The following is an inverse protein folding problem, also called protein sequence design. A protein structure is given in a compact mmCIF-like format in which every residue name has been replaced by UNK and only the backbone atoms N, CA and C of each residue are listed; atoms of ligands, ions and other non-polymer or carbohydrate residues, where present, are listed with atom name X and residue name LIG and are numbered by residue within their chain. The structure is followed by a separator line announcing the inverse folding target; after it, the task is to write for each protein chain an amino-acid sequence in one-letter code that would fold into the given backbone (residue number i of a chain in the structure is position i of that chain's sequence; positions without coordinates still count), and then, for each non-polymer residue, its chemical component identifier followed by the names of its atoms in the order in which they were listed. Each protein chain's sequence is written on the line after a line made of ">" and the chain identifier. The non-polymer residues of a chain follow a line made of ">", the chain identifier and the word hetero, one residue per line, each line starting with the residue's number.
data_IF_927243755801
#
_entry.id   IF_927243755801
#
_cell.length_a   1.000
_cell.length_b   1.000
_cell.length_c   1.000
_cell.angle_alpha   90.00
_cell.angle_beta   90.00
_cell.angle_gamma   90.00
#
_symmetry.space_group_name_H-M   'P 1'
#
loop_
_entity.id
_entity.type
_entity.pdbx_description
1 polymer ?
#
# COMPACT_ATOMS: atom_id res chain seq x y z
N UNK A 1 17.92 30.42 -0.41
CA UNK A 1 17.59 29.17 0.05
C UNK A 1 16.42 29.43 1.64
N UNK A 2 17.06 30.86 2.48
CA UNK A 2 16.15 31.07 3.48
C UNK A 2 14.49 31.46 3.09
N UNK A 3 14.44 31.83 2.06
CA UNK A 3 12.80 31.87 1.60
C UNK A 3 12.40 31.07 1.48
N UNK A 4 13.12 29.81 0.93
CA UNK A 4 12.74 28.56 0.59
C UNK A 4 12.08 27.54 2.52
N UNK A 5 13.16 27.50 2.98
CA UNK A 5 13.02 27.47 4.42
C UNK A 5 11.40 27.86 5.11
N UNK A 6 11.97 29.51 5.19
CA UNK A 6 10.70 29.59 5.91
C UNK A 6 9.20 29.17 5.00
N UNK A 7 9.05 29.27 4.05
CA UNK A 7 7.67 28.67 3.27
C UNK A 7 7.47 27.70 3.42
N UNK A 8 8.36 26.48 3.28
CA UNK A 8 8.02 25.20 4.29
C UNK A 8 7.86 25.21 5.59
N UNK A 9 8.30 26.16 6.71
CA UNK A 9 7.88 26.38 7.81
C UNK A 9 6.52 26.91 8.38
N UNK A 10 6.07 27.80 7.05
CA UNK A 10 5.06 28.49 6.82
C UNK A 10 4.22 27.17 6.30
N UNK A 11 3.92 26.41 5.56
CA UNK A 11 3.20 25.26 4.96
C UNK A 11 3.01 24.36 6.61
N UNK A 12 3.85 24.01 7.05
CA UNK A 12 4.13 23.03 8.14
C UNK A 12 3.22 23.56 9.51
N UNK A 13 3.65 25.15 9.68
CA UNK A 13 2.70 25.29 10.88
C UNK A 13 1.62 25.92 9.81
N UNK A 14 0.92 25.66 9.05
CA UNK A 14 -0.63 25.83 8.57
C UNK A 14 -1.38 24.79 9.07
N UNK A 15 -2.58 24.74 9.65
CA UNK A 15 -3.54 23.62 9.88
C UNK A 15 -4.59 23.27 9.18
N UNK A 16 -4.85 24.42 7.89
CA UNK A 16 -5.89 24.20 6.74
C UNK A 16 -4.97 23.25 5.45
N UNK A 17 -5.42 22.43 5.18
CA UNK A 17 -4.78 21.28 4.11
C UNK A 17 -5.48 22.99 2.67
N UNK A 18 -6.58 23.38 2.58
CA UNK A 18 -6.72 24.45 1.78
C UNK A 18 -6.09 25.57 1.83
N UNK A 19 -5.82 26.19 2.62
CA UNK A 19 -4.86 27.41 3.21
C UNK A 19 -2.86 27.48 2.62
N UNK A 20 -2.78 25.63 2.75
CA UNK A 20 -1.16 25.09 2.45
C UNK A 20 -1.28 24.74 0.61
N UNK A 21 -2.64 24.39 0.33
CA UNK A 21 -2.70 24.25 -1.21
C UNK A 21 -2.40 25.61 -1.74
N UNK A 22 -3.16 26.66 -1.52
CA UNK A 22 -3.14 28.27 -1.81
C UNK A 22 -1.43 28.82 -1.66
N UNK A 23 -0.78 28.21 -0.72
CA UNK A 23 0.57 28.69 -0.11
C UNK A 23 1.09 28.37 -1.19
N UNK A 24 1.30 26.83 -1.39
CA UNK A 24 1.98 26.17 -2.69
C UNK A 24 2.01 26.93 -3.83
N UNK A 25 -0.01 27.04 -4.45
CA UNK A 25 0.00 27.51 -5.76
C UNK A 25 0.65 29.58 -5.55
N UNK A 26 0.39 29.81 -4.48
CA UNK A 26 1.29 31.43 -4.78
C UNK A 26 2.40 31.22 -5.15
N UNK A 27 3.38 30.75 -4.79
CA UNK A 27 4.40 30.13 -4.50
C UNK A 27 5.30 29.58 -5.76
N UNK A 28 4.32 29.16 -6.60
CA UNK A 28 4.65 27.66 -7.67
C UNK A 28 5.61 28.26 -8.80
N UNK A 29 6.21 29.87 -8.88
CA UNK A 29 7.06 30.59 -9.86
C UNK A 29 8.62 30.58 -8.93
N UNK A 30 8.59 30.24 -7.59
CA UNK A 30 10.26 30.12 -6.81
C UNK A 30 10.44 28.26 -7.28
N UNK A 31 10.76 28.25 -8.32
CA UNK A 31 11.94 27.05 -8.89
C UNK A 31 11.94 26.23 -8.28
N UNK A 32 13.00 27.17 -7.33
CA UNK A 32 13.94 26.00 -5.92
C UNK A 32 13.23 25.23 -5.02
N UNK A 33 12.00 26.03 -4.77
CA UNK A 33 11.03 25.88 -3.90
C UNK A 33 10.18 24.18 -4.10
N UNK A 34 9.48 24.93 -5.35
CA UNK A 34 9.10 23.77 -6.39
C UNK A 34 10.18 22.14 -6.44
N UNK A 35 11.11 22.44 -6.52
CA UNK A 35 12.13 21.39 -6.92
C UNK A 35 12.30 20.40 -5.30
N UNK A 36 12.52 21.62 -4.43
CA UNK A 36 12.22 20.94 -3.08
C UNK A 36 11.63 19.79 -2.81
N UNK A 37 10.02 20.43 -2.95
CA UNK A 37 9.04 20.00 -3.28
C UNK A 37 8.88 18.50 -3.61
N UNK A 38 9.41 18.59 -4.82
CA UNK A 38 9.23 17.84 -5.22
C UNK A 38 10.05 16.44 -5.05
N UNK A 39 11.66 16.71 -4.91
CA UNK A 39 12.42 15.90 -4.23
C UNK A 39 12.25 15.43 -3.32
N UNK A 40 11.84 15.96 -2.26
CA UNK A 40 10.92 15.20 -0.81
C UNK A 40 9.81 14.86 -0.75
N UNK A 41 9.05 14.93 -1.80
CA UNK A 41 7.69 14.18 -1.69
C UNK A 41 7.72 13.16 -2.90
N UNK A 42 8.32 13.08 -4.08
CA UNK A 42 8.13 12.02 -5.47
C UNK A 42 8.89 10.78 -4.62
N UNK A 43 7.89 9.77 -4.45
CA UNK A 43 8.22 8.08 -4.05
C UNK A 43 9.53 7.76 -4.82
N UNK A 44 9.35 8.51 -5.91
CA UNK A 44 10.24 7.38 -7.27
C UNK A 44 11.96 8.24 -6.77
N UNK A 45 12.35 8.93 -5.97
CA UNK A 45 13.39 9.61 -6.03
C UNK A 45 14.10 8.62 -4.65
N UNK A 46 14.68 7.84 -4.14
CA UNK A 46 15.11 6.95 -3.20
C UNK A 46 16.87 7.76 -3.26
N UNK A 47 17.35 7.90 -1.90
CA UNK A 47 18.76 8.55 -1.52
C UNK A 47 19.56 7.75 -0.92
N UNK A 48 18.64 6.42 -0.40
CA UNK A 48 19.69 5.79 0.38
C UNK A 48 20.07 5.75 1.64
N UNK A 49 19.93 7.64 2.20
CA UNK A 49 19.79 7.70 3.14
C UNK A 49 19.00 7.97 4.72
N UNK A 50 19.27 8.16 5.54
CA UNK A 50 18.74 8.12 6.72
C UNK A 50 19.40 9.02 7.99
N UNK A 51 18.82 10.05 8.76
CA UNK A 51 19.20 10.82 9.73
C UNK A 51 20.30 9.62 10.94
N UNK A 52 20.54 8.68 10.66
CA UNK A 52 21.31 7.57 11.20
C UNK A 52 23.10 7.57 10.64
N UNK A 53 22.75 7.35 8.95
CA UNK A 53 23.58 7.37 8.25
C UNK A 53 24.27 8.66 7.72
N UNK A 54 23.23 9.86 8.12
CA UNK A 54 23.98 11.29 7.82
C UNK A 54 24.64 11.53 9.38
N UNK A 55 24.48 11.04 10.30
CA UNK A 55 25.08 11.55 11.70
C UNK A 55 26.40 10.74 11.61
N UNK A 56 27.00 9.79 10.38
CA UNK A 56 28.06 8.75 10.93
C UNK A 56 29.36 10.11 10.21
N UNK A 57 30.24 9.64 11.20
CA UNK A 57 31.66 10.65 10.91
C UNK A 57 32.59 9.70 9.70
N UNK A 58 32.27 10.68 8.70
CA UNK A 58 33.36 10.16 7.32
C UNK A 58 34.86 11.09 7.11
N UNK A 59 35.37 11.09 6.42
CA UNK A 59 36.35 11.57 5.79
C UNK A 59 35.32 12.89 5.34
N UNK A 60 35.51 14.11 5.31
CA UNK A 60 35.25 15.67 4.32
C UNK A 60 36.73 15.88 3.55
N UNK A 61 36.93 15.14 2.29
CA UNK A 61 37.90 15.39 1.53
C UNK A 61 37.78 15.65 0.22
N UNK A 62 36.59 16.10 -0.04
CA UNK A 62 35.40 16.22 -1.59
C UNK A 62 35.10 17.73 -1.39
N UNK A 63 35.97 18.44 -2.44
CA UNK A 63 35.20 19.57 -3.21
C UNK A 63 33.71 19.90 -3.31
N UNK A 64 33.05 20.64 -2.59
CA UNK A 64 31.26 20.77 -2.81
C UNK A 64 30.93 21.80 -3.53
N UNK A 65 29.98 21.36 -4.21
CA UNK A 65 28.77 22.62 -4.88
C UNK A 65 28.37 23.29 -3.97
N UNK A 66 28.45 24.48 -4.23
CA UNK A 66 27.11 25.70 -3.71
C UNK A 66 25.52 25.44 -4.27
N UNK A 67 25.65 24.46 -5.15
CA UNK A 67 24.07 24.62 -5.68
C UNK A 67 23.61 23.22 -5.13
N UNK A 68 22.29 23.28 -3.92
CA UNK A 68 21.48 22.00 -3.93
C UNK A 68 20.87 21.63 -4.94
N UNK A 69 20.81 21.50 -5.92
CA UNK A 69 20.55 20.87 -7.36
C UNK A 69 21.31 19.87 -8.24
N UNK A 70 22.59 20.36 -7.18
CA UNK A 70 24.20 19.81 -7.93
C UNK A 70 23.55 18.10 -7.19
N UNK A 71 23.08 18.23 -5.72
CA UNK A 71 23.22 17.12 -4.77
C UNK A 71 22.01 16.56 -4.59
N UNK A 72 20.97 17.61 -5.47
CA UNK A 72 20.05 16.24 -5.62
C UNK A 72 19.87 15.22 -7.14
N UNK A 73 20.13 15.81 -8.40
CA UNK A 73 21.10 15.34 -8.77
C UNK A 73 21.56 14.22 -8.42
N UNK A 74 23.27 14.42 -8.27
CA UNK A 74 23.93 13.37 -7.46
C UNK A 74 23.11 12.08 -6.71
N UNK A 75 21.83 12.82 -5.69
CA UNK A 75 21.88 11.43 -5.17
C UNK A 75 20.42 10.69 -6.09
N UNK A 76 19.80 11.13 -7.10
CA UNK A 76 18.60 10.99 -7.92
C UNK A 76 19.32 9.31 -8.35
N UNK A 77 20.84 9.40 -8.99
CA UNK A 77 21.82 8.86 -9.56
C UNK A 77 22.54 7.76 -8.56
N UNK A 78 22.59 7.86 -7.06
CA UNK A 78 23.08 7.46 -6.35
C UNK A 78 22.48 7.42 -5.34
N UNK A 79 21.74 5.85 -4.99
CA UNK A 79 20.80 5.59 -4.02
C UNK A 79 20.60 4.93 -2.78
N UNK A 80 22.10 4.01 -2.65
CA UNK A 80 22.15 3.46 -1.53
C UNK A 80 22.88 4.00 -0.34
N UNK A 81 23.20 5.39 -0.65
CA UNK A 81 23.54 5.82 0.81
C UNK A 81 24.86 5.21 1.24
N UNK A 82 26.10 4.82 0.68
CA UNK A 82 27.19 4.75 1.07
C UNK A 82 28.09 5.76 1.76
N UNK A 83 29.34 4.98 2.03
CA UNK A 83 30.27 6.51 2.60
C UNK A 83 30.64 7.51 2.08
N UNK A 84 30.04 7.38 0.60
CA UNK A 84 30.61 8.46 -0.69
C UNK A 84 29.54 9.00 -0.39
N UNK A 85 28.36 8.71 -1.08
CA UNK A 85 27.12 9.25 -0.55
C UNK A 85 27.12 10.22 0.63
N UNK A 86 27.44 9.86 1.94
CA UNK A 86 27.28 10.28 3.04
C UNK A 86 28.52 11.27 3.02
N UNK A 87 29.56 11.21 2.45
CA UNK A 87 30.98 12.75 2.35
C UNK A 87 30.26 13.63 1.37
N UNK A 88 29.19 13.04 0.46
CA UNK A 88 29.41 14.33 -0.30
C UNK A 88 28.20 15.03 0.08
N UNK A 89 27.38 14.62 1.01
CA UNK A 89 26.23 15.27 1.37
C UNK A 89 26.84 15.96 2.37
N UNK A 90 27.40 15.72 3.40
CA UNK A 90 28.24 16.59 4.79
C UNK A 90 29.03 17.21 4.11
N UNK A 91 30.14 16.95 2.94
CA UNK A 91 30.71 18.06 2.49
C UNK A 91 29.97 19.49 1.97
N UNK A 92 28.61 18.92 1.03
CA UNK A 92 27.98 20.02 0.78
C UNK A 92 27.21 20.96 2.10
N UNK A 93 26.93 20.86 3.06
CA UNK A 93 26.30 20.65 4.76
C UNK A 93 27.45 21.78 5.56
N UNK A 94 28.19 21.84 5.50
CA UNK A 94 29.65 21.84 6.76
C UNK A 94 29.78 23.47 6.69
N UNK A 95 29.65 23.74 5.55
CA UNK A 95 29.47 25.22 6.38
C UNK A 95 28.45 26.32 6.30
N UNK A 96 27.12 25.39 6.37
CA UNK A 96 25.99 25.97 6.76
C UNK A 96 25.97 26.36 8.00
N UNK A 97 24.80 27.12 8.52
CA UNK A 97 24.10 27.32 9.72
C UNK A 97 23.75 26.29 10.45
N UNK A 98 23.43 26.43 11.33
CA UNK A 98 22.10 24.41 11.96
C UNK A 98 20.85 24.48 11.05
N UNK A 99 20.27 25.91 11.30
CA UNK A 99 18.93 25.91 10.78
C UNK A 99 19.10 24.87 8.86
N UNK A 100 19.46 25.72 7.98
CA UNK A 100 19.53 25.42 7.14
C UNK A 100 20.37 24.23 6.64
N UNK A 101 21.41 23.63 7.76
CA UNK A 101 21.46 22.38 7.86
C UNK A 101 20.44 21.22 7.78
N UNK A 102 19.63 21.52 8.91
CA UNK A 102 18.83 20.42 9.51
C UNK A 102 17.63 20.48 8.18
N UNK A 103 17.51 21.62 7.98
CA UNK A 103 16.38 21.84 6.40
C UNK A 103 17.70 21.16 5.16
N UNK A 104 18.57 21.18 4.87
CA UNK A 104 18.95 20.37 3.74
C UNK A 104 18.97 18.88 4.35
N UNK A 105 19.42 18.53 5.36
CA UNK A 105 19.86 17.00 5.58
C UNK A 105 18.25 16.45 5.44
N UNK A 106 16.88 17.29 6.00
CA UNK A 106 15.96 16.43 6.12
C UNK A 106 15.52 16.16 5.02
N UNK A 107 15.61 17.33 3.41
CA UNK A 107 15.59 17.08 2.58
C UNK A 107 15.98 15.65 1.72
N UNK A 108 17.26 15.29 2.25
CA UNK A 108 18.27 14.53 1.46
C UNK A 108 17.60 13.28 2.09
N UNK A 109 17.42 13.13 3.68
CA UNK A 109 16.68 11.94 4.38
C UNK A 109 15.07 11.69 3.66
N UNK A 110 14.83 12.45 3.35
CA UNK A 110 13.26 12.87 2.88
C UNK A 110 12.90 12.40 4.50
N UNK A 111 13.04 13.24 5.37
CA UNK A 111 12.55 12.99 6.05
C UNK A 111 11.74 14.23 7.18
N UNK A 112 11.72 15.25 6.34
CA UNK A 112 11.08 16.95 6.42
C UNK A 112 9.93 16.55 6.71
N UNK A 113 9.15 17.10 7.67
CA UNK A 113 7.33 16.93 7.70
C UNK A 113 7.00 18.41 7.01
N UNK A 114 6.31 17.85 6.06
CA UNK A 114 5.46 19.44 5.61
C UNK A 114 4.04 19.66 5.77
N UNK A 115 3.85 18.45 6.39
CA UNK A 115 2.39 18.20 6.62
C UNK A 115 1.30 18.03 5.31
N UNK A 116 1.68 18.52 4.03
CA UNK A 116 1.01 18.16 2.61
C UNK A 116 1.33 17.04 2.22
N UNK A 117 0.03 15.93 1.82
CA UNK A 117 0.90 14.85 0.68
C UNK A 117 1.32 15.45 -0.93
N UNK A 118 1.48 14.26 -1.63
CA UNK A 118 1.46 14.35 -3.03
C UNK A 118 0.46 15.02 -3.94
N UNK A 119 -1.22 14.35 -3.08
CA UNK A 119 -2.27 14.82 -3.46
C UNK A 119 -2.35 16.58 -3.71
N UNK A 120 -2.18 17.09 -2.48
CA UNK A 120 -2.53 17.91 -2.03
C UNK A 120 -1.65 19.12 -2.82
N UNK A 121 0.04 18.48 -3.21
CA UNK A 121 0.17 19.44 -3.82
C UNK A 121 0.35 19.56 -4.90
N UNK A 122 -0.18 18.23 -5.68
CA UNK A 122 -0.38 18.02 -7.28
C UNK A 122 -1.89 19.12 -7.55
N UNK A 123 -2.86 19.51 -6.28
CA UNK A 123 -3.68 20.21 -6.61
C UNK A 123 -3.40 21.61 -7.13
N UNK A 124 -2.25 22.34 -6.20
CA UNK A 124 -1.38 23.23 -6.39
C UNK A 124 -1.12 23.62 -7.60
N UNK A 125 -0.52 22.46 -7.51
CA UNK A 125 0.70 22.40 -9.64
C UNK A 125 0.67 21.22 -9.92
N UNK A 126 -0.58 21.19 -10.85
CA UNK A 126 -1.05 19.87 -11.46
C UNK A 126 0.34 19.27 -12.53
N UNK A 127 0.04 17.93 -11.86
CA UNK A 127 1.44 17.38 -12.51
C UNK A 127 2.76 17.11 -11.88
N UNK A 128 3.08 18.03 -10.99
CA UNK A 128 4.16 18.09 -10.70
C UNK A 128 4.96 17.15 -10.27
N UNK A 129 4.27 16.08 -9.22
CA UNK A 129 4.54 14.63 -8.85
C UNK A 129 3.82 13.69 -9.63
N UNK A 130 4.71 13.01 -10.43
CA UNK A 130 4.06 11.69 -11.41
C UNK A 130 3.45 10.68 -10.38
N UNK A 131 2.25 10.36 -9.67
CA UNK A 131 2.29 9.08 -9.21
C UNK A 131 1.63 8.13 -10.27
N UNK A 132 2.30 7.05 -9.64
CA UNK A 132 1.88 5.64 -10.41
C UNK A 132 0.29 5.14 -9.42
N UNK A 133 -0.72 5.65 -10.31
CA UNK A 133 -1.76 5.40 -9.69
C UNK A 133 -2.64 3.43 -10.56
N UNK A 134 -3.03 2.83 -9.34
CA UNK A 134 -3.97 1.76 -9.98
C UNK A 134 -5.06 1.76 -9.40
N UNK A 135 -6.01 0.94 -9.95
CA UNK A 135 -7.58 0.92 -9.50
C UNK A 135 -7.72 0.27 -8.04
N UNK A 136 -8.33 0.30 -7.25
CA UNK A 136 -8.76 -0.06 -5.96
C UNK A 136 -9.78 -1.16 -5.45
N UNK A 137 -9.83 -1.58 -5.30
CA UNK A 137 -11.69 -2.49 -4.75
C UNK A 137 -12.16 -2.07 -3.90
N UNK A 138 -13.59 -1.58 -3.82
CA UNK A 138 -14.41 -1.49 -2.91
C UNK A 138 -14.98 -2.54 -2.32
N UNK A 139 -15.42 -2.63 -1.03
CA UNK A 139 -15.98 -3.85 -0.37
C UNK A 139 -17.39 -4.00 -1.21
N UNK A 140 -17.72 -5.56 -1.44
CA UNK A 140 -18.78 -5.94 -1.76
C UNK A 140 -19.86 -6.03 -0.33
N UNK A 141 -21.32 -5.08 -0.93
CA UNK A 141 -22.40 -5.05 0.32
C UNK A 141 -23.47 -5.98 -0.12
N UNK A 142 -23.32 -6.78 -0.99
CA UNK A 142 -24.18 -7.74 -0.76
C UNK A 142 -25.36 -7.58 -1.83
N UNK A 143 -25.52 -6.37 -2.68
CA UNK A 143 -26.19 -5.65 -3.74
C UNK A 143 -25.53 -5.65 -5.06
N UNK A 144 -25.98 -6.10 -5.94
CA UNK A 144 -25.79 -5.69 -7.32
C UNK A 144 -26.54 -5.00 -8.28
N UNK A 145 -26.10 -3.99 -9.37
CA UNK A 145 -26.20 -2.96 -9.90
C UNK A 145 -26.96 -3.95 -11.24
N UNK A 146 -25.88 -5.37 -12.02
CA UNK A 146 -26.17 -5.66 -13.32
C UNK A 146 -25.31 -6.92 -13.37
N UNK A 147 -24.53 -7.33 -14.06
CA UNK A 147 -23.89 -8.57 -14.07
C UNK A 147 -22.32 -8.15 -13.22
N UNK A 148 -21.71 -8.81 -12.79
CA UNK A 148 -20.75 -9.58 -12.94
C UNK A 148 -19.48 -10.63 -13.24
N UNK A 149 -18.76 -10.20 -13.53
CA UNK A 149 -17.50 -11.55 -14.02
C UNK A 149 -16.83 -11.86 -12.84
N UNK A 150 -16.76 -12.95 -12.24
CA UNK A 150 -16.36 -13.64 -10.85
C UNK A 150 -14.70 -14.03 -11.59
N UNK A 151 -13.93 -13.72 -10.27
CA UNK A 151 -12.57 -13.79 -10.71
C UNK A 151 -11.77 -14.66 -9.30
N UNK A 152 -10.73 -14.95 -8.77
CA UNK A 152 -10.43 -15.18 -7.61
C UNK A 152 -9.82 -13.80 -7.54
N UNK A 153 -9.58 -13.81 -6.10
CA UNK A 153 -9.44 -12.87 -5.08
C UNK A 153 -7.66 -13.75 -4.73
N UNK A 154 -6.86 -13.09 -5.26
CA UNK A 154 -5.24 -13.56 -5.28
C UNK A 154 -4.65 -13.14 -3.67
N UNK A 155 -3.98 -13.82 -3.32
CA UNK A 155 -2.87 -13.17 -1.86
C UNK A 155 -1.56 -13.75 -2.43
N UNK A 156 -1.20 -11.87 -2.85
CA UNK A 156 0.31 -11.88 -3.15
C UNK A 156 0.23 -10.24 -3.15
N UNK A 157 1.55 -10.28 -3.70
CA UNK A 157 2.43 -8.94 -4.04
C UNK A 157 1.65 -8.12 -5.32
N UNK A 158 0.79 -6.84 -5.51
CA UNK A 158 0.41 -6.31 -5.98
C UNK A 158 1.95 -5.95 -6.78
N UNK A 159 1.42 -5.39 -8.52
CA UNK A 159 2.38 -5.36 -9.12
C UNK A 159 2.12 -5.00 -11.03
N UNK A 160 2.27 -3.41 -11.03
CA UNK A 160 1.84 -3.21 -12.53
C UNK A 160 2.96 -3.04 -13.37
N UNK A 161 2.81 -3.79 -14.15
CA UNK A 161 4.37 -3.95 -15.36
C UNK A 161 4.11 -2.64 -16.98
N UNK A 162 4.45 -1.38 -16.48
CA UNK A 162 4.20 -1.15 -17.86
C UNK A 162 5.93 -0.91 -19.22
N UNK A 163 5.19 -1.30 -19.87
CA UNK A 163 6.15 -1.65 -21.09
C UNK A 163 5.58 -1.26 -22.44
N UNK A 164 6.98 -0.50 -22.53
CA UNK A 164 6.69 0.86 -24.10
C UNK A 164 8.09 0.50 -24.59
N UNK A 165 8.31 0.94 -25.83
CA UNK A 165 9.64 1.04 -26.73
C UNK A 165 10.49 0.06 -26.40
N UNK A 166 10.53 -1.39 -25.66
CA UNK A 166 11.03 -2.47 -25.41
C UNK A 166 11.26 -2.36 -24.12
N UNK A 167 11.20 -1.06 -23.48
CA UNK A 167 11.55 -0.96 -21.77
C UNK A 167 10.31 -1.58 -20.63
N UNK A 168 10.64 -2.57 -19.73
CA UNK A 168 9.92 -2.68 -18.84
C UNK A 168 10.53 -2.36 -17.57
N UNK A 169 8.82 -1.35 -17.07
CA UNK A 169 9.26 -0.98 -15.48
C UNK A 169 8.06 -1.65 -14.58
N UNK A 170 8.37 -2.75 -13.42
CA UNK A 170 7.51 -2.93 -12.80
C UNK A 170 7.60 -2.02 -11.59
N UNK A 171 6.09 -1.68 -11.14
CA UNK A 171 5.86 -0.96 -10.05
C UNK A 171 4.86 -1.71 -9.11
N UNK A 172 5.43 -1.00 -7.54
CA UNK A 172 4.53 -1.70 -6.70
C UNK A 172 2.95 -1.63 -6.34
N UNK A 173 2.33 -1.30 -5.99
CA UNK A 173 0.72 -0.93 -5.66
C UNK A 173 1.25 1.07 -5.36
N UNK A 174 2.58 1.17 -4.78
CA UNK A 174 2.40 2.41 -3.93
C UNK A 174 3.60 2.96 -5.08
N UNK A 175 3.72 2.93 -5.98
CA UNK A 175 4.90 3.06 -6.95
C UNK A 175 6.27 3.13 -6.97
N UNK A 176 6.32 2.08 -5.61
CA UNK A 176 8.23 1.75 -5.82
C UNK A 176 8.75 0.34 -6.98
N UNK A 177 9.36 0.79 -7.52
CA UNK A 177 9.98 0.13 -8.39
C UNK A 177 10.27 -0.77 -7.56
N UNK A 178 10.01 -2.14 -8.63
CA UNK A 178 10.41 -3.83 -8.48
C UNK A 178 11.41 -3.83 -9.44
N UNK A 179 12.74 -4.13 -8.74
CA UNK A 179 13.75 -4.99 -9.36
C UNK A 179 13.92 -6.39 -9.44
N UNK A 180 14.59 -7.25 -10.63
CA UNK A 180 15.06 -8.76 -10.32
C UNK A 180 14.27 -9.58 -10.87
N UNK A 181 13.14 -9.10 -11.54
CA UNK A 181 12.48 -9.95 -12.19
C UNK A 181 12.62 -10.38 -13.46
N UNK A 182 13.42 -11.13 -13.87
CA UNK A 182 14.47 -11.30 -15.54
C UNK A 182 13.35 -12.37 -16.02
N UNK A 183 13.16 -13.27 -15.15
CA UNK A 183 12.09 -14.46 -15.82
C UNK A 183 10.88 -14.31 -16.29
N UNK A 184 10.05 -13.22 -15.34
CA UNK A 184 8.96 -12.41 -15.75
C UNK A 184 9.19 -11.47 -16.94
N UNK A 185 10.37 -10.70 -17.16
CA UNK A 185 10.79 -9.63 -18.28
C UNK A 185 10.77 -10.39 -19.55
N UNK A 186 11.72 -11.67 -19.31
CA UNK A 186 11.63 -12.37 -20.30
C UNK A 186 10.51 -12.92 -21.11
N UNK A 187 9.87 -13.56 -19.95
CA UNK A 187 8.28 -14.06 -20.43
C UNK A 187 7.15 -13.24 -21.02
N UNK A 188 7.07 -11.61 -20.80
CA UNK A 188 6.44 -10.45 -20.95
C UNK A 188 7.00 -10.17 -22.37
N UNK A 189 8.10 -10.29 -22.62
CA UNK A 189 8.74 -9.89 -24.29
C UNK A 189 8.41 -11.53 -25.25
N UNK A 190 8.20 -12.58 -24.82
CA UNK A 190 8.17 -13.11 -25.62
C UNK A 190 6.35 -13.12 -26.03
N UNK A 191 5.64 -12.73 -24.99
CA UNK A 191 4.51 -12.35 -25.62
C UNK A 191 3.87 -11.10 -26.18
N UNK A 192 5.18 -10.52 -26.38
CA UNK A 192 5.00 -9.02 -27.41
C UNK A 192 4.38 -7.98 -26.94
N UNK A 193 4.31 -7.76 -25.59
CA UNK A 193 2.84 -6.83 -24.91
C UNK A 193 3.54 -5.36 -24.68
N UNK A 194 4.43 -5.14 -25.37
CA UNK A 194 5.06 -3.86 -25.70
C UNK A 194 3.34 -2.89 -26.27
N UNK A 195 3.46 -1.73 -25.39
CA UNK A 195 2.46 -0.26 -25.70
C UNK A 195 1.40 -0.80 -24.51
N UNK A 196 1.38 -1.60 -23.40
CA UNK A 196 0.24 -1.94 -22.78
C UNK A 196 0.61 -1.38 -21.37
N UNK A 197 -0.05 -1.36 -20.26
CA UNK A 197 -0.22 -1.24 -18.80
C UNK A 197 -0.46 -2.83 -18.35
N UNK A 198 -0.09 -3.40 -17.40
CA UNK A 198 -0.70 -4.44 -17.08
C UNK A 198 -0.92 -4.49 -16.11
N UNK A 199 -1.82 -4.60 -14.86
CA UNK A 199 -1.91 -5.30 -13.54
C UNK A 199 -2.54 -6.16 -12.99
N UNK A 200 -1.44 -6.81 -12.20
CA UNK A 200 -1.64 -8.03 -11.58
C UNK A 200 -1.17 -8.20 -10.12
N UNK A 201 -0.79 -9.50 -9.68
CA UNK A 201 -0.02 -9.98 -8.38
C UNK A 201 1.32 -11.00 -8.74
N UNK A 202 2.34 -10.53 -8.61
CA UNK A 202 3.51 -11.29 -7.96
C UNK A 202 2.96 -12.24 -7.59
N UNK A 203 3.23 -13.79 -7.24
CA UNK A 203 3.10 -15.04 -6.23
C UNK A 203 4.06 -15.77 -6.34
N UNK A 204 4.73 -16.50 -5.87
CA UNK A 204 5.77 -17.45 -5.95
C UNK A 204 5.05 -18.85 -6.49
N UNK A 205 5.59 -19.41 -7.21
CA UNK A 205 4.87 -20.61 -7.85
C UNK A 205 4.87 -21.58 -7.02
N UNK A 206 4.12 -22.05 -6.42
CA UNK A 206 3.68 -23.14 -5.32
C UNK A 206 3.44 -24.60 -5.88
N UNK A 207 4.67 -25.05 -6.14
CA UNK A 207 4.98 -26.47 -6.81
C UNK A 207 4.92 -27.33 -5.51
N UNK A 208 5.27 -26.79 -3.84
CA UNK A 208 5.11 -27.41 -2.42
C UNK A 208 2.97 -27.97 -2.24
N UNK A 209 2.00 -27.08 -3.02
CA UNK A 209 1.16 -26.48 -2.06
C UNK A 209 0.85 -26.57 -0.78
N UNK A 210 1.97 -25.75 -0.95
CA UNK A 210 1.82 -25.02 0.74
C UNK A 210 0.29 -23.82 0.76
N UNK A 211 -0.33 -23.80 2.21
CA UNK A 211 -1.16 -23.13 2.36
C UNK A 211 -0.62 -21.52 1.75
N UNK A 212 -2.05 -20.97 1.51
CA UNK A 212 -1.49 -19.77 0.77
C UNK A 212 -1.12 -18.55 1.65
N UNK A 213 -1.58 -18.64 2.68
CA UNK A 213 -0.84 -17.49 3.84
C UNK A 213 0.65 -17.70 4.09
N UNK A 214 1.11 -19.15 4.13
CA UNK A 214 2.56 -18.97 3.97
C UNK A 214 3.43 -18.87 2.50
N UNK A 215 2.50 -19.16 1.28
CA UNK A 215 2.75 -18.79 0.45
C UNK A 215 2.97 -17.22 0.06
N UNK A 216 2.01 -16.51 0.71
CA UNK A 216 2.12 -15.07 0.73
C UNK A 216 3.07 -14.28 1.36
N UNK A 217 3.72 -15.16 2.54
CA UNK A 217 4.78 -15.05 3.08
C UNK A 217 5.80 -14.92 2.82
N UNK A 218 6.29 -15.82 1.98
CA UNK A 218 7.46 -16.60 1.51
C UNK A 218 7.54 -15.59 -0.27
N UNK A 219 5.89 -15.22 -0.80
CA UNK A 219 6.10 -14.76 -1.93
C UNK A 219 6.89 -12.65 -1.73
N UNK A 220 6.15 -12.49 -0.20
CA UNK A 220 6.73 -10.91 0.10
C UNK A 220 8.34 -11.02 0.77
N UNK A 221 8.90 -12.45 0.78
CA UNK A 221 10.22 -12.51 1.01
C UNK A 221 11.17 -12.49 -0.18
N UNK A 222 11.11 -12.69 -1.05
CA UNK A 222 11.41 -13.51 -2.26
C UNK A 222 11.25 -11.62 -3.16
N UNK A 223 10.21 -11.34 -3.19
CA UNK A 223 9.72 -9.81 -3.64
C UNK A 223 10.70 -8.61 -3.07
N UNK A 224 11.16 -8.71 -1.94
CA UNK A 224 11.45 -7.65 -1.01
C UNK A 224 12.92 -7.80 -0.63
N UNK A 225 13.26 -8.94 -1.34
CA UNK A 225 14.73 -9.31 -1.24
C UNK A 225 15.47 -8.21 -2.36
N UNK A 226 16.71 -8.07 -1.70
CA UNK A 226 17.72 -7.40 -2.55
C UNK A 226 18.87 -8.05 -3.64
N UNK A 227 17.81 -9.07 -3.86
CA UNK A 227 18.48 -10.16 -5.09
C UNK A 227 18.18 -9.39 -6.42
N UNK A 228 18.99 -9.24 -7.29
CA UNK A 228 19.05 -8.83 -8.88
C UNK A 228 18.25 -9.85 -9.55
N UNK A 229 18.18 -10.87 -9.45
CA UNK A 229 17.38 -12.01 -9.79
C UNK A 229 16.83 -12.72 -8.80
N UNK A 230 15.04 -12.36 -9.28
CA UNK A 230 14.42 -12.86 -8.41
C UNK A 230 13.46 -14.03 -8.70
N UNK A 231 14.39 -15.48 -8.41
CA UNK A 231 13.50 -16.51 -9.00
C UNK A 231 12.15 -16.84 -8.22
N UNK A 232 11.82 -18.06 -8.61
CA UNK A 232 10.56 -18.43 -8.59
C UNK A 232 8.81 -18.06 -8.10
N UNK A 233 8.74 -16.41 -9.17
CA UNK A 233 7.66 -16.15 -8.78
C UNK A 233 7.19 -16.15 -10.57
N UNK A 234 5.99 -16.43 -10.51
CA UNK A 234 4.73 -16.13 -11.35
C UNK A 234 4.28 -14.25 -11.57
N UNK A 235 3.47 -14.12 -12.38
CA UNK A 235 3.26 -12.77 -12.19
C UNK A 235 1.32 -13.01 -12.80
N UNK A 236 0.81 -12.85 -12.34
CA UNK A 236 -1.16 -13.36 -12.74
C UNK A 236 -1.71 -11.76 -12.98
N UNK A 237 -1.93 -12.01 -13.94
CA UNK A 237 -2.86 -10.80 -14.88
C UNK A 237 -4.25 -10.95 -14.31
N UNK A 238 -4.82 -9.59 -13.78
CA UNK A 238 -6.11 -9.57 -13.82
C UNK A 238 -6.54 -8.55 -14.45
N UNK A 239 -6.03 -7.24 -14.84
CA UNK A 239 -5.95 -6.16 -15.88
C UNK A 239 -5.26 -6.07 -16.73
N UNK A 240 -5.29 -5.24 -17.57
CA UNK A 240 -4.75 -4.70 -19.21
C UNK A 240 -5.46 -3.20 -19.87
N UNK A 241 -4.68 -2.36 -19.64
CA UNK A 241 -5.03 -1.00 -20.86
C UNK A 241 -3.61 -0.35 -21.74
N UNK A 242 -4.13 -0.58 -22.69
CA UNK A 242 -3.43 0.22 -23.28
C UNK A 242 -2.63 1.59 -22.82
N UNK A 243 -0.87 1.79 -22.84
CA UNK A 243 0.19 2.59 -22.13
C UNK A 243 -0.55 3.79 -21.54
N UNK A 244 -1.02 3.85 -23.33
CA UNK A 244 -1.36 5.78 -23.47
C UNK A 244 -2.57 5.93 -22.28
N UNK A 245 -3.56 4.96 -21.94
CA UNK A 245 -4.52 5.06 -21.15
C UNK A 245 -3.90 5.39 -20.09
N UNK A 246 -3.04 4.54 -19.16
CA UNK A 246 -2.12 4.43 -17.98
C UNK A 246 -1.46 6.45 -18.12
N UNK A 247 -0.83 6.60 -19.20
CA UNK A 247 0.07 7.93 -19.28
C UNK A 247 -1.23 9.06 -18.63
N UNK A 248 -2.31 8.72 -19.44
CA UNK A 248 -3.67 9.83 -19.78
C UNK A 248 -4.09 9.79 -18.66
N UNK A 249 -4.42 8.68 -17.47
CA UNK A 249 -5.04 8.87 -16.30
C UNK A 249 -6.05 8.14 -16.73
N UNK A 250 -6.65 7.57 -17.68
CA UNK A 250 -8.28 7.94 -18.02
C UNK A 250 -8.43 6.16 -19.33
N UNK A 251 -8.66 5.40 -18.47
CA UNK A 251 -9.54 4.54 -19.75
C UNK A 251 -10.58 4.61 -19.85
N UNK A 252 -11.04 4.38 -21.57
CA UNK A 252 -12.59 4.54 -21.62
C UNK A 252 -12.77 3.16 -21.83
N UNK A 253 -12.19 2.14 -22.33
CA UNK A 253 -12.55 0.42 -22.52
C UNK A 253 -13.42 -0.15 -21.34
N UNK A 254 -14.29 -0.69 -21.48
CA UNK A 254 -15.05 -1.27 -20.54
C UNK A 254 -14.32 -2.61 -19.74
N UNK A 255 -15.06 -2.89 -18.55
CA UNK A 255 -14.13 -3.96 -18.15
C UNK A 255 -14.33 -5.59 -19.19
N UNK A 256 -15.19 -5.64 -19.93
CA UNK A 256 -15.59 -6.95 -21.20
C UNK A 256 -14.54 -7.08 -22.17
N UNK A 257 -14.43 -5.52 -22.50
CA UNK A 257 -13.54 -5.14 -23.93
C UNK A 257 -11.95 -5.27 -23.00
N UNK A 258 -11.27 -4.47 -21.93
CA UNK A 258 -10.13 -5.22 -21.99
C UNK A 258 -10.03 -6.55 -21.12
N UNK A 259 -11.11 -8.09 -20.56
CA UNK A 259 -10.78 -8.54 -20.81
C UNK A 259 -10.98 -9.84 -21.86
N UNK A 260 -11.55 -9.35 -23.15
CA UNK A 260 -11.22 -9.57 -24.48
C UNK A 260 -9.46 -9.41 -24.73
N UNK A 261 -9.16 -8.11 -24.52
CA UNK A 261 -8.02 -7.91 -24.90
C UNK A 261 -6.96 -9.12 -24.32
N UNK A 262 -7.10 -8.70 -23.02
CA UNK A 262 -6.25 -10.20 -21.52
C UNK A 262 -6.51 -11.49 -22.52
N UNK A 263 -7.44 -12.12 -23.16
CA UNK A 263 -7.68 -13.49 -23.35
C UNK A 263 -6.39 -13.51 -24.96
N UNK A 264 -7.07 -12.44 -25.41
CA UNK A 264 -6.21 -12.22 -27.04
C UNK A 264 -4.84 -12.14 -27.02
N UNK A 265 -4.05 -11.10 -26.32
CA UNK A 265 -2.89 -11.22 -26.09
C UNK A 265 -2.26 -11.52 -25.25
N UNK A 266 -2.84 -12.64 -24.14
CA UNK A 266 -2.23 -13.68 -23.04
C UNK A 266 -2.44 -14.98 -23.20
N UNK A 267 -3.67 -14.89 -23.42
CA UNK A 267 -4.79 -16.16 -23.68
C UNK A 267 -4.07 -17.28 -22.54
N UNK A 268 -3.39 -18.44 -22.71
CA UNK A 268 -3.02 -19.63 -21.67
C UNK A 268 -1.71 -19.20 -20.76
N UNK A 269 -1.14 -18.24 -21.75
CA UNK A 269 -0.07 -17.18 -20.95
C UNK A 269 1.36 -18.37 -21.19
N UNK A 270 2.33 -18.25 -20.25
CA UNK A 270 3.60 -19.30 -20.52
C UNK A 270 3.82 -19.54 -18.98
N UNK A 271 4.92 -20.09 -18.76
CA UNK A 271 5.58 -20.48 -16.80
C UNK A 271 5.50 -19.42 -16.18
N UNK A 272 5.44 -18.08 -16.46
CA UNK A 272 5.71 -17.28 -15.80
C UNK A 272 4.42 -16.22 -15.54
N UNK A 273 3.59 -16.66 -16.43
CA UNK A 273 2.69 -15.18 -16.82
C UNK A 273 1.47 -16.21 -17.11
N UNK A 274 0.12 -15.97 -16.30
CA UNK A 274 -1.02 -16.51 -16.77
C UNK A 274 -2.16 -14.97 -15.96
N UNK A 275 -3.42 -15.46 -16.64
CA UNK A 275 -4.41 -14.86 -16.16
C UNK A 275 -4.96 -14.84 -15.19
N UNK A 276 -5.80 -14.72 -14.47
CA UNK A 276 -6.48 -14.87 -13.10
C UNK A 276 -7.57 -15.41 -13.15
N UNK A 277 -7.74 -16.57 -12.78
CA UNK A 277 -8.58 -17.83 -12.84
C UNK A 277 -9.99 -17.10 -12.22
N UNK A 278 -10.97 -17.59 -13.25
CA UNK A 278 -12.12 -17.00 -13.36
C UNK A 278 -13.40 -17.65 -13.24
N UNK A 279 -14.62 -17.79 -12.51
CA UNK A 279 -15.71 -18.59 -12.33
C UNK A 279 -16.90 -17.98 -12.95
N UNK A 280 -16.78 -17.51 -13.96
CA UNK A 280 -18.01 -17.10 -15.03
C UNK A 280 -18.11 -15.87 -14.51
N UNK A 281 -19.48 -14.98 -15.29
CA UNK A 281 -20.44 -14.28 -15.20
C UNK A 281 -21.62 -14.48 -14.55
N UNK A 282 -22.30 -13.60 -13.00
CA UNK A 282 -23.63 -14.06 -12.66
C UNK A 282 -24.29 -12.33 -12.66
N UNK A 283 -25.24 -12.52 -12.03
CA UNK A 283 -26.78 -11.69 -11.12
C UNK A 283 -26.66 -11.51 -10.48
N UNK A 284 -26.79 -12.97 -9.84
CA UNK A 284 -27.21 -13.73 -8.71
C UNK A 284 -25.98 -13.56 -7.62
N UNK A 285 -26.23 -13.12 -5.99
CA UNK A 285 -26.16 -12.68 -4.99
C UNK A 285 -25.60 -14.14 -4.52
N UNK A 286 -26.42 -14.83 -4.49
CA UNK A 286 -26.28 -16.34 -3.91
C UNK A 286 -25.59 -17.14 -4.55
N UNK A 287 -25.47 -16.86 -5.69
CA UNK A 287 -24.38 -17.44 -6.34
C UNK A 287 -22.33 -17.03 -6.38
N UNK A 288 -23.12 -16.37 -6.13
CA UNK A 288 -21.56 -15.23 -5.44
C UNK A 288 -21.03 -16.06 -4.06
N UNK A 289 -21.87 -16.02 -3.27
CA UNK A 289 -21.33 -16.63 -1.69
C UNK A 289 -21.74 -17.85 -1.73
N UNK A 290 -22.09 -18.78 -2.53
CA UNK A 290 -21.71 -20.22 -2.69
C UNK A 290 -20.62 -20.45 -3.37
N UNK A 291 -20.05 -19.49 -4.70
CA UNK A 291 -18.93 -19.88 -5.13
C UNK A 291 -17.25 -19.01 -4.42
N UNK A 292 -18.03 -18.16 -3.20
CA UNK A 292 -16.70 -17.64 -1.70
C UNK A 292 -16.94 -18.70 -1.37
N UNK A 293 -18.05 -19.34 -0.67
CA UNK A 293 -17.48 -20.35 0.29
C UNK A 293 -16.62 -21.75 -0.56
N UNK A 294 -16.97 -21.94 -1.75
CA UNK A 294 -15.91 -23.27 -2.14
C UNK A 294 -14.56 -22.41 -2.31
N UNK A 295 -14.04 -21.23 -2.52
CA UNK A 295 -12.99 -21.20 -2.96
C UNK A 295 -12.34 -21.00 -1.37
N UNK A 296 -12.88 -20.38 -0.71
CA UNK A 296 -12.41 -20.21 0.88
C UNK A 296 -12.35 -21.67 1.39
N UNK A 297 -13.34 -22.71 1.51
CA UNK A 297 -13.09 -23.71 1.58
C UNK A 297 -11.56 -24.73 0.83
N UNK A 298 -10.97 -24.65 -0.26
CA UNK A 298 -9.90 -24.53 -0.65
C UNK A 298 -8.64 -23.41 -0.26
N UNK A 299 -8.88 -22.71 1.30
CA UNK A 299 -8.08 -22.00 1.63
C UNK A 299 -7.25 -20.88 0.73
N UNK A 300 -8.35 -20.81 -0.13
CA UNK A 300 -8.21 -19.38 -0.91
C UNK A 300 -8.75 -17.95 -0.33
N UNK A 301 -8.45 -16.60 -0.68
CA UNK A 301 -8.57 -15.18 -0.09
C UNK A 301 -10.14 -14.76 -0.23
N UNK A 302 -10.59 -15.29 -1.38
CA UNK A 302 -11.59 -15.03 -1.60
C UNK A 302 -12.19 -14.85 -3.10
N UNK A 303 -13.40 -13.54 -3.49
CA UNK A 303 -13.40 -13.23 -4.78
C UNK A 303 -13.20 -11.84 -5.15
N UNK A 304 -13.05 -11.82 -6.68
CA UNK A 304 -13.34 -10.59 -7.15
C UNK A 304 -14.41 -9.99 -8.39
N UNK A 305 -15.32 -9.25 -7.94
CA UNK A 305 -15.98 -8.83 -9.05
C UNK A 305 -15.96 -7.60 -9.58
N UNK A 306 -16.19 -7.60 -10.79
CA UNK A 306 -15.86 -6.91 -12.16
C UNK A 306 -17.44 -6.54 -12.73
N UNK A 307 -17.76 -5.25 -12.62
CA UNK A 307 -19.19 -4.81 -13.23
C UNK A 307 -18.75 -5.39 -14.77
N UNK A 308 -19.02 -5.73 -16.00
CA UNK A 308 -18.71 -5.99 -17.45
C UNK A 308 -18.73 -4.70 -17.66
N UNK A 309 -19.96 -3.94 -17.74
CA UNK A 309 -19.38 -2.06 -18.15
C UNK A 309 -18.57 -0.99 -17.34
N UNK A 310 -17.35 -1.57 -16.35
CA UNK A 310 -16.82 -1.04 -15.82
C UNK A 310 -15.69 -0.51 -16.59
N UNK A 311 -15.19 0.46 -16.35
CA UNK A 311 -13.80 1.50 -16.39
C UNK A 311 -12.91 1.15 -15.46
N UNK A 312 -11.63 1.26 -16.18
CA UNK A 312 -10.00 0.98 -15.18
C UNK A 312 -9.83 2.62 -14.74
N UNK A 313 -10.54 3.27 -13.56
CA UNK A 313 -10.04 4.16 -13.34
C UNK A 313 -9.05 4.63 -12.07
N UNK A 314 -7.95 5.17 -12.81
CA UNK A 314 -6.76 5.19 -12.31
C UNK A 314 -6.83 6.14 -10.96
N UNK A 315 -6.08 4.82 -10.05
CA UNK A 315 -6.58 5.94 -8.08
C UNK A 315 -7.61 6.04 -7.51
N UNK A 316 -8.49 5.43 -8.41
CA UNK A 316 -9.69 5.71 -7.73
C UNK A 316 -10.54 3.94 -7.32
N UNK A 317 -11.20 4.51 -6.47
CA UNK A 317 -11.52 2.64 -5.59
C UNK A 317 -13.29 2.61 -5.92
N UNK A 318 -13.57 2.67 -7.45
CA UNK A 318 -14.72 2.49 -7.89
C UNK A 318 -15.95 1.47 -7.36
N UNK A 319 -17.13 1.16 -7.35
CA UNK A 319 -18.09 0.39 -7.04
C UNK A 319 -18.41 -0.64 -8.09
N UNK A 320 -17.34 -0.24 -8.92
CA UNK A 320 -17.06 -1.33 -10.81
C UNK A 320 -16.49 -2.36 -10.48
N UNK A 321 -15.52 -2.17 -9.42
CA UNK A 321 -14.73 -3.59 -9.10
C UNK A 321 -14.61 -3.80 -7.63
N UNK A 322 -14.97 -4.48 -7.17
CA UNK A 322 -15.43 -5.16 -5.52
C UNK A 322 -14.75 -6.31 -5.34
N UNK A 323 -14.10 -6.32 -4.23
CA UNK A 323 -13.79 -7.54 -3.67
C UNK A 323 -14.99 -8.16 -2.35
N UNK A 324 -15.11 -9.51 -2.43
CA UNK A 324 -15.65 -10.45 -1.68
C UNK A 324 -14.70 -11.12 -0.60
N UNK A 325 -14.57 -11.36 0.30
CA UNK A 325 -14.42 -12.22 1.42
C UNK A 325 -15.27 -12.63 2.58
N UNK A 326 -14.91 -13.63 2.83
CA UNK A 326 -15.40 -14.29 4.38
C UNK A 326 -14.93 -13.60 5.35
N UNK A 327 -15.63 -13.45 6.19
CA UNK A 327 -15.11 -12.83 7.43
C UNK A 327 -15.53 -13.60 8.41
N UNK A 328 -14.75 -14.00 9.55
CA UNK A 328 -15.22 -14.98 10.37
C UNK A 328 -16.00 -14.01 11.83
N UNK A 329 -16.35 -14.00 12.69
CA UNK A 329 -16.30 -13.81 13.90
C UNK A 329 -15.89 -14.67 15.43
N UNK A 330 -15.34 -13.76 15.83
CA UNK A 330 -15.28 -14.46 17.26
C UNK A 330 -14.95 -13.51 18.47
N UNK A 331 -15.20 -14.39 19.53
CA UNK A 331 -15.00 -13.18 20.83
C UNK A 331 -14.16 -13.34 21.81
N UNK A 332 -14.01 -12.15 21.94
CA UNK A 332 -12.49 -11.83 22.42
C UNK A 332 -12.33 -10.94 23.70
N UNK A 333 -11.66 -11.40 25.07
CA UNK A 333 -11.32 -10.55 26.02
C UNK A 333 -10.80 -9.02 25.85
N UNK A 334 -11.26 -7.98 26.11
CA UNK A 334 -10.30 -6.74 26.56
C UNK A 334 -9.75 -6.48 27.53
N UNK A 335 -8.16 -6.39 27.39
CA UNK A 335 -7.29 -6.15 28.28
C UNK A 335 -7.18 -5.25 28.57
N UNK A 336 -6.98 -4.05 27.68
CA UNK A 336 -6.34 -2.79 27.55
C UNK A 336 -6.91 -1.67 26.30
N UNK A 337 -6.99 -0.50 26.75
CA UNK A 337 -7.64 0.40 26.03
C UNK A 337 -6.31 1.78 25.84
N UNK A 338 -6.30 1.83 24.47
CA UNK A 338 -4.56 2.30 24.20
C UNK A 338 -4.95 3.13 23.36
N UNK A 339 -4.19 4.26 23.93
CA UNK A 339 -4.47 6.11 22.95
C UNK A 339 -3.75 5.76 21.66
N UNK A 340 -4.87 6.53 21.10
CA UNK A 340 -4.34 6.91 19.55
C UNK A 340 -3.22 7.88 18.93
N UNK A 341 -2.23 7.29 18.16
CA UNK A 341 -1.50 8.23 17.68
C UNK A 341 -2.08 9.31 16.04
N UNK A 342 -0.94 10.39 16.60
CA UNK A 342 -1.38 11.99 15.00
C UNK A 342 -2.79 11.98 15.64
N UNK A 343 -4.22 12.00 14.89
CA UNK A 343 -4.88 12.41 14.80
C UNK A 343 -5.85 12.43 15.88
N UNK A 344 -5.66 10.55 16.29
CA UNK A 344 -6.33 10.53 17.28
C UNK A 344 -5.70 10.13 19.15
N UNK A 345 -4.97 10.97 19.33
CA UNK A 345 -4.10 11.63 20.17
C UNK A 345 -5.29 11.99 21.38
N UNK A 346 -5.32 11.78 22.33
CA UNK A 346 -6.42 12.50 23.44
C UNK A 346 -7.69 11.36 22.75
N UNK A 347 -7.96 10.41 22.30
CA UNK A 347 -8.83 9.19 22.15
C UNK A 347 -8.33 7.75 21.91
N UNK A 348 -9.32 6.51 22.34
CA UNK A 348 -9.07 5.40 21.80
C UNK A 348 -8.18 5.42 20.58
N UNK A 349 -7.12 4.54 20.03
CA UNK A 349 -6.44 4.22 18.91
C UNK A 349 -6.95 2.49 18.49
N UNK A 350 -6.57 1.77 19.68
CA UNK A 350 -6.99 0.71 19.48
C UNK A 350 -7.09 -0.16 21.01
N UNK A 351 -7.67 -1.14 21.10
CA UNK A 351 -8.13 -2.05 22.17
C UNK A 351 -6.94 -3.31 22.15
N UNK A 352 -6.34 -3.55 22.92
CA UNK A 352 -5.91 -4.75 23.21
C UNK A 352 -6.88 -6.23 23.72
N UNK A 353 -6.54 -7.21 23.02
CA UNK A 353 -7.28 -7.88 23.37
C UNK A 353 -6.76 -9.22 23.63
N UNK A 354 -7.37 -10.34 24.23
CA UNK A 354 -6.45 -11.94 24.36
C UNK A 354 -7.83 -12.44 24.24
N UNK A 355 -7.06 -13.73 23.58
CA UNK A 355 -8.19 -15.14 23.05
C UNK A 355 -7.39 -16.37 23.28
N UNK A 356 -8.51 -17.47 23.75
CA UNK A 356 -7.63 -18.93 23.56
C UNK A 356 -8.12 -19.61 21.95
N UNK A 357 -6.73 -20.05 21.41
CA UNK A 357 -6.68 -20.85 20.73
C UNK A 357 -5.42 -22.14 20.56
N UNK A 358 -6.31 -22.90 20.90
CA UNK A 358 -4.91 -24.39 20.52
C UNK A 358 -4.51 -24.23 21.69
N UNK A 359 -5.46 -24.29 22.63
CA UNK A 359 -5.40 -24.17 23.93
C UNK A 359 -3.86 -23.07 24.38
N UNK A 360 -3.77 -22.34 24.09
CA UNK A 360 -3.08 -20.90 24.35
C UNK A 360 -3.69 -20.21 23.68
N UNK A 361 -3.25 -19.03 24.96
CA UNK A 361 -3.66 -17.40 25.24
C UNK A 361 -2.87 -16.72 23.73
N UNK A 362 -3.17 -15.89 23.50
CA UNK A 362 -2.55 -15.14 22.64
C UNK A 362 -3.26 -13.19 22.71
N UNK A 363 -2.03 -12.46 22.63
CA UNK A 363 -2.39 -11.47 22.60
C UNK A 363 -2.69 -10.70 21.30
N UNK A 364 -3.36 -9.54 21.06
CA UNK A 364 -3.86 -8.99 19.61
C UNK A 364 -4.24 -7.99 19.87
N UNK A 365 -4.28 -6.86 19.11
CA UNK A 365 -4.89 -5.82 18.34
C UNK A 365 -6.01 -5.23 17.88
N UNK A 366 -7.48 -4.80 18.12
CA UNK A 366 -8.33 -4.28 17.64
C UNK A 366 -7.85 -2.87 17.65
N UNK A 367 -8.04 -1.89 16.32
CA UNK A 367 -7.80 -0.39 15.72
C UNK A 367 -9.15 -0.09 15.38
N UNK A 368 -9.61 -1.04 14.51
CA UNK A 368 -10.47 -0.68 13.26
C UNK A 368 -11.91 -1.03 13.62
N UNK A 369 -12.86 0.18 13.10
CA UNK A 369 -13.97 -0.50 13.22
C UNK A 369 -14.45 0.77 14.07
N UNK A 370 -13.92 1.68 14.92
CA UNK A 370 -14.78 2.48 15.79
C UNK A 370 -15.09 3.98 15.11
N UNK A 371 -15.98 4.16 15.32
CA UNK A 371 -16.13 5.94 14.84
C UNK A 371 -15.67 6.60 15.49
N UNK A 372 -15.65 7.70 14.92
CA UNK A 372 -14.41 9.11 16.23
C UNK A 372 -15.46 9.59 17.21
N UNK A 373 -16.52 9.22 17.40
CA UNK A 373 -17.57 9.02 18.71
C UNK A 373 -17.20 8.29 19.36
N UNK A 374 -16.96 6.89 19.40
CA UNK A 374 -16.91 5.98 20.20
C UNK A 374 -15.42 5.62 20.57
N UNK A 375 -14.45 6.54 19.83
CA UNK A 375 -13.06 6.48 19.94
C UNK A 375 -12.92 7.34 21.61
N UNK A 376 -13.80 8.56 21.04
CA UNK A 376 -13.86 9.37 22.46
C UNK A 376 -14.44 9.16 23.55
N UNK A 377 -15.72 8.59 23.41
CA UNK A 377 -16.48 7.87 24.52
C UNK A 377 -15.77 6.88 25.00
N UNK A 378 -15.23 5.82 24.86
CA UNK A 378 -14.52 4.79 25.53
C UNK A 378 -12.98 5.44 25.97
N UNK A 379 -12.66 6.19 25.25
CA UNK A 379 -11.24 6.60 26.37
C UNK A 379 -11.16 6.97 27.56
N UNK A 380 -12.76 7.64 27.65
CA UNK A 380 -13.41 8.37 29.15
C UNK A 380 -13.84 6.89 29.90
N UNK A 381 -13.99 6.01 28.72
CA UNK A 381 -15.01 5.05 30.22
C UNK A 381 -14.39 3.59 29.52
N UNK A 382 -13.16 3.81 29.89
CA UNK A 382 -12.32 2.92 29.32
C UNK A 382 -12.57 0.95 30.46
N UNK A 383 -13.47 1.79 31.46
CA UNK A 383 -14.04 0.28 32.23
C UNK A 383 -15.33 -0.31 32.07
N UNK A 384 -15.81 0.23 30.68
CA UNK A 384 -16.82 -0.20 30.16
C UNK A 384 -16.20 -1.26 29.06
N UNK A 385 -15.15 -1.04 28.68
CA UNK A 385 -15.14 -2.24 27.80
C UNK A 385 -13.48 -2.99 27.98
N UNK A 386 -12.94 -2.86 28.99
CA UNK A 386 -11.82 -3.71 29.93
C UNK A 386 -12.35 -4.73 30.91
N UNK A 387 -11.73 -5.79 30.28
CA UNK A 387 -12.07 -6.91 31.20
C UNK A 387 -13.86 -7.48 30.27
N UNK A 388 -14.38 -6.84 30.00
CA UNK A 388 -15.74 -7.14 28.99
C UNK A 388 -15.25 -7.99 27.58
N UNK A 389 -16.02 -8.78 27.23
CA UNK A 389 -15.92 -9.86 25.99
C UNK A 389 -16.67 -8.93 24.66
N UNK A 390 -15.70 -9.01 23.90
CA UNK A 390 -16.26 -8.26 22.24
C UNK A 390 -16.11 -9.29 21.58
N UNK A 391 -17.37 -9.37 20.44
CA UNK A 391 -17.26 -9.78 19.32
C UNK A 391 -16.98 -9.10 18.40
N UNK A 392 -15.52 -9.58 17.54
CA UNK A 392 -14.59 -8.78 16.04
C UNK A 392 -15.25 -9.40 14.78
N UNK A 393 -15.13 -8.55 13.92
CA UNK A 393 -14.68 -9.17 12.37
C UNK A 393 -13.55 -9.47 12.15
N UNK A 394 -13.17 -10.97 12.07
CA UNK A 394 -11.51 -10.70 11.37
C UNK A 394 -11.66 -11.72 10.04
N UNK A 395 -10.82 -11.39 9.11
CA UNK A 395 -10.67 -12.94 8.32
C UNK A 395 -9.89 -13.88 8.65
N UNK A 396 -9.05 -14.04 9.29
CA UNK A 396 -8.52 -14.99 9.65
C UNK A 396 -7.59 -15.24 10.82
N UNK A 397 -6.73 -16.53 11.67
CA UNK A 397 -6.02 -16.16 12.37
C UNK A 397 -4.88 -16.96 11.61
N UNK A 398 -3.25 -16.34 11.01
CA UNK A 398 -2.74 -16.65 10.92
C UNK A 398 -1.19 -16.45 12.07
N UNK A 399 -0.13 -16.40 11.92
CA UNK A 399 1.21 -16.48 12.90
C UNK A 399 2.20 -15.66 12.08
N UNK A 400 2.78 -14.81 13.28
CA UNK A 400 3.60 -13.96 13.09
C UNK A 400 4.99 -14.57 13.29
N UNK A 401 6.12 -13.74 12.92
CA UNK A 401 7.54 -14.12 12.53
C UNK A 401 8.05 -15.26 13.52
N UNK A 402 7.34 -14.57 14.56
CA UNK A 402 7.47 -15.73 16.17
C UNK A 402 7.02 -16.86 16.27
N UNK A 403 5.93 -17.07 15.30
CA UNK A 403 4.98 -18.34 15.53
C UNK A 403 3.15 -18.12 17.01
N UNK A 404 3.42 -16.18 17.06
CA UNK A 404 2.54 -16.33 17.53
C UNK A 404 1.30 -16.21 16.55
N UNK A 405 -0.20 -16.82 16.81
CA UNK A 405 -1.06 -16.55 16.46
C UNK A 405 -1.92 -14.63 16.59
N UNK A 406 -2.75 -14.57 15.54
CA UNK A 406 -3.06 -13.24 15.88
C UNK A 406 -3.82 -13.22 14.45
N UNK A 407 -4.98 -12.07 14.98
CA UNK A 407 -5.96 -11.97 13.74
C UNK A 407 -5.53 -11.08 12.35
N UNK A 408 -5.86 -11.39 11.21
CA UNK A 408 -5.82 -10.60 10.14
C UNK A 408 -6.77 -9.39 9.93
N UNK A 409 -7.24 -8.44 10.28
CA UNK A 409 -7.50 -7.20 9.75
C UNK A 409 -8.66 -7.44 11.12
N UNK A 410 -8.49 -7.75 12.30
CA UNK A 410 -9.62 -7.50 12.96
C UNK A 410 -10.60 -6.54 13.23
N UNK A 411 -11.35 -6.57 13.21
CA UNK A 411 -12.57 -4.94 13.06
C UNK A 411 -13.69 -5.06 14.00
N UNK A 412 -13.94 -3.96 15.29
CA UNK A 412 -15.03 -3.88 16.07
C UNK A 412 -16.06 -4.00 15.34
N UNK A 413 -17.23 -4.21 15.69
CA UNK A 413 -18.77 -4.30 15.02
C UNK A 413 -19.51 -3.77 15.85
N UNK A 414 -18.91 -2.60 16.81
CA UNK A 414 -20.39 -2.33 17.83
C UNK A 414 -20.58 -1.95 18.82
N UNK A 415 -21.42 -1.44 20.07
CA UNK A 415 -21.68 -1.58 21.11
C UNK A 415 -22.12 -2.43 21.19
N UNK A 416 -23.23 -3.06 20.57
CA UNK A 416 -24.63 -4.15 20.27
C UNK A 416 -23.82 -5.46 20.49
N UNK A 417 -22.22 -5.61 19.99
CA UNK A 417 -21.38 -6.46 20.50
C UNK A 417 -20.18 -6.61 21.60
N UNK A 418 -20.64 -5.93 22.42
CA UNK A 418 -20.25 -6.22 23.80
C UNK A 418 -21.99 -7.58 24.23
N UNK A 419 -20.43 -8.76 24.85
CA UNK A 419 -20.94 -9.82 25.10
C UNK A 419 -21.39 -9.58 26.57
N UNK A 420 -22.51 -9.69 27.26
CA UNK A 420 -22.79 -9.62 28.58
C UNK A 420 -23.43 -10.75 29.27
N UNK A 421 -23.03 -11.47 28.36
CA UNK A 421 -23.66 -12.97 28.74
C UNK A 421 -22.39 -14.01 28.71
N UNK A 422 -20.95 -13.20 28.65
CA UNK A 422 -19.77 -13.84 28.66
C UNK A 422 -18.69 -13.11 29.64
N UNK A 423 -17.70 -14.16 30.18
CA UNK A 423 -17.06 -13.40 31.29
C UNK A 423 -14.95 -14.45 31.21
N UNK A 424 -14.57 -13.40 31.22
CA UNK A 424 -13.09 -13.56 30.75
C UNK A 424 -12.85 -14.50 29.41
N UNK A 425 -11.39 -15.35 30.19
CA UNK A 425 -10.89 -15.90 28.66
C UNK A 425 -11.30 -16.99 28.07
N UNK A 426 -11.61 -18.05 29.15
CA UNK A 426 -12.28 -19.48 29.11
C UNK A 426 -13.57 -19.21 27.95
N UNK A 427 -14.33 -18.02 27.81
CA UNK A 427 -15.44 -17.59 26.76
C UNK A 427 -15.04 -17.22 25.86
N UNK A 428 -13.99 -16.94 25.36
CA UNK A 428 -13.87 -16.26 24.13
C UNK A 428 -13.84 -17.36 23.19
N UNK A 429 -14.06 -17.34 22.08
CA UNK A 429 -14.60 -18.52 20.88
C UNK A 429 -13.74 -18.08 19.48
N UNK A 430 -12.88 -18.24 19.10
CA UNK A 430 -12.31 -18.22 17.25
C UNK A 430 -12.18 -19.05 16.96
N UNK A 431 -12.72 -19.20 15.53
CA UNK A 431 -12.29 -20.55 14.78
C UNK A 431 -10.94 -20.11 13.83
#
# INVERSE_FOLDING_TARGET
>A
MQEVINLFEEIKNTSSSSEKIGLITRNSENELFVECLKFLLDKNIVTGLSKKKIGKKVKLDKETTSDIRCIFDYLKQHNTGTDEDITTVQSFTRCMDEDLKEFCNGLFTKSLKVGIDVKGVNKAIPNLIQQHQVMLASKFEGKLKGEVSMSLKLDGIRNSAMIENGRIVHKSRQGKVVEGLNQINQALEELELDGYFIDGELIRINHDNIPSDENFRLTTTVVNSKSDNKKGLEFVVFDMTPIEDYHRGKCDMTYIERLKLMEEKIGNGNEFIRLVPKYGITKDVDEIYDKLNEVVNRQLEGLMLNTLNGKYEFGKRPKSIMKVKKFQDGDVLVTDVIEGDGRLVGTLGKVEVQFKYKDKIYTNYVGSGFSDSERSYYWEHKDELIGRIITISYFEISTNKQGEYGFRFPTWKGKEYIREDKEGIDDTNVE
#
